data_IF_282747946648
#
_entry.id   IF_282747946648
#
_cell.length_a   1.000
_cell.length_b   1.000
_cell.length_c   1.000
_cell.angle_alpha   90.00
_cell.angle_beta   90.00
_cell.angle_gamma   90.00
#
_symmetry.space_group_name_H-M   'P 1'
#
loop_
_entity.id
_entity.type
_entity.pdbx_description
1 polymer ?
#
# COMPACT_ATOMS: atom_id res chain seq x y z
N UNK A 1 4.64 1.29 -9.80
CA UNK A 1 3.58 0.95 -10.41
C UNK A 1 3.09 -0.44 -10.21
N UNK A 2 1.83 -1.37 -10.03
CA UNK A 2 1.99 -2.75 -10.32
C UNK A 2 2.45 -3.32 -11.77
N UNK A 3 3.09 -4.61 -10.93
CA UNK A 3 3.67 -5.12 -12.51
C UNK A 3 3.74 -6.65 -11.67
N UNK A 4 4.55 -7.15 -13.02
CA UNK A 4 4.65 -9.38 -12.15
C UNK A 4 5.64 -9.33 -11.17
N UNK A 5 6.45 -8.58 -10.97
CA UNK A 5 7.46 -8.09 -9.63
C UNK A 5 7.09 -7.18 -8.68
N UNK A 6 6.12 -6.94 -8.73
CA UNK A 6 5.55 -6.24 -7.25
C UNK A 6 4.39 -6.75 -6.88
N UNK A 7 3.79 -7.93 -7.53
CA UNK A 7 2.47 -8.46 -7.26
C UNK A 7 2.60 -9.18 -6.15
N UNK A 8 2.31 -9.26 -4.89
CA UNK A 8 2.71 -9.99 -3.89
C UNK A 8 3.86 -9.81 -3.34
N UNK A 9 4.61 -8.87 -3.36
CA UNK A 9 5.98 -8.96 -3.22
C UNK A 9 6.58 -8.89 -1.92
N UNK A 10 5.51 -8.24 -1.17
CA UNK A 10 4.92 -8.03 0.14
C UNK A 10 4.42 -8.99 0.95
N UNK A 11 5.04 -10.05 1.08
CA UNK A 11 4.67 -11.44 1.49
C UNK A 11 5.44 -11.87 3.04
N UNK A 12 4.98 -13.32 3.50
CA UNK A 12 5.44 -14.15 5.06
C UNK A 12 7.19 -13.66 4.63
N UNK A 13 7.98 -14.55 3.69
CA UNK A 13 9.14 -14.15 3.19
C UNK A 13 9.89 -13.03 3.20
N UNK A 14 9.43 -12.10 2.35
CA UNK A 14 9.55 -11.14 2.25
C UNK A 14 9.90 -10.36 3.70
N UNK A 15 9.13 -10.24 4.82
CA UNK A 15 8.87 -9.80 5.89
C UNK A 15 9.56 -10.77 7.02
N UNK A 16 10.13 -11.99 7.01
CA UNK A 16 11.26 -12.56 7.61
C UNK A 16 12.51 -12.14 7.32
N UNK A 17 12.78 -11.71 6.19
CA UNK A 17 13.87 -11.14 6.06
C UNK A 17 14.71 -10.07 6.83
N UNK A 18 13.74 -9.15 7.72
CA UNK A 18 13.98 -8.35 8.46
C UNK A 18 14.37 -9.09 10.08
N UNK A 19 15.10 -8.95 10.61
CA UNK A 19 15.84 -9.28 11.86
C UNK A 19 15.22 -8.48 13.09
N UNK A 20 14.58 -7.30 12.98
CA UNK A 20 14.03 -6.31 13.65
C UNK A 20 12.44 -6.36 13.28
N UNK A 21 11.39 -6.30 14.33
CA UNK A 21 9.90 -5.77 14.01
C UNK A 21 9.66 -4.63 13.09
N UNK A 22 8.88 -4.50 12.20
CA UNK A 22 9.08 -3.17 11.35
C UNK A 22 7.77 -2.89 11.38
N UNK A 23 7.91 -1.64 10.63
CA UNK A 23 5.85 -1.10 10.11
C UNK A 23 5.75 -1.11 9.01
N UNK A 24 4.70 -1.42 8.49
CA UNK A 24 4.69 -1.71 6.86
C UNK A 24 4.12 -0.08 6.68
N UNK A 25 4.16 0.12 5.73
CA UNK A 25 3.50 1.70 5.02
C UNK A 25 3.21 1.18 3.49
N UNK A 26 1.68 1.38 2.91
CA UNK A 26 1.80 1.04 1.24
C UNK A 26 0.82 2.19 0.84
N UNK A 27 1.42 3.08 0.35
CA UNK A 27 0.73 3.81 -0.59
C UNK A 27 0.68 3.93 -2.09
N UNK A 28 1.07 2.54 -2.56
CA UNK A 28 1.22 2.18 -3.86
C UNK A 28 0.16 1.76 -4.54
N UNK A 29 0.06 0.16 -4.47
CA UNK A 29 -1.19 -0.40 -4.67
C UNK A 29 -1.15 -1.62 -3.78
N UNK A 30 -2.80 -1.98 -3.54
CA UNK A 30 -3.28 -3.01 -2.55
C UNK A 30 -2.25 -4.38 -3.03
N UNK A 31 -2.19 -4.88 -4.17
CA UNK A 31 -1.86 -6.15 -4.79
C UNK A 31 -0.26 -6.41 -4.65
N UNK A 32 0.39 -5.18 -4.10
CA UNK A 32 1.51 -5.53 -3.72
C UNK A 32 1.33 -6.08 -2.50
N UNK A 33 1.10 -6.18 -1.77
CA UNK A 33 0.87 -6.89 -0.01
C UNK A 33 0.42 -7.68 -0.16
N UNK A 34 0.28 -8.87 0.32
CA UNK A 34 -0.55 -9.92 0.59
C UNK A 34 -0.90 -9.91 1.86
N UNK A 35 -2.43 -9.74 2.41
CA UNK A 35 -2.67 -9.60 3.04
C UNK A 35 -3.08 -10.09 4.37
N UNK A 36 -3.05 -11.60 3.87
CA UNK A 36 -3.09 -12.67 5.64
C UNK A 36 -1.78 -12.57 5.98
N UNK A 37 -0.65 -12.65 5.15
CA UNK A 37 0.56 -12.65 5.46
C UNK A 37 1.13 -11.12 6.61
N UNK A 38 0.38 -10.12 6.20
CA UNK A 38 0.33 -9.03 6.73
C UNK A 38 -0.44 -9.41 8.00
N UNK A 39 -1.55 -10.18 8.08
CA UNK A 39 -2.22 -10.66 9.46
C UNK A 39 -1.84 -11.03 10.32
N UNK A 40 -0.98 -12.31 9.91
CA UNK A 40 -0.31 -13.59 10.36
C UNK A 40 1.04 -12.78 10.99
N UNK A 41 1.46 -11.68 10.20
CA UNK A 41 2.97 -11.33 10.95
C UNK A 41 2.49 -10.19 11.76
N UNK A 42 1.46 -9.40 11.94
CA UNK A 42 0.76 -8.52 12.84
C UNK A 42 0.71 -9.23 14.43
N UNK A 43 0.07 -10.41 14.11
CA UNK A 43 -0.15 -11.56 15.25
C UNK A 43 0.83 -11.62 16.12
N UNK A 44 2.09 -12.48 15.01
CA UNK A 44 3.37 -13.11 15.35
C UNK A 44 4.32 -11.49 16.21
N UNK A 45 3.88 -10.38 16.04
CA UNK A 45 4.60 -9.18 16.14
C UNK A 45 5.80 -9.11 15.47
N UNK A 46 6.11 -9.50 14.43
CA UNK A 46 7.02 -9.31 13.01
C UNK A 46 6.59 -8.15 12.56
N UNK A 47 5.39 -7.38 12.09
CA UNK A 47 4.91 -6.62 12.00
C UNK A 47 4.36 -5.70 13.40
N UNK A 48 4.84 -4.53 13.91
CA UNK A 48 4.20 -3.54 14.95
C UNK A 48 3.28 -2.68 14.57
N UNK A 49 3.10 -2.37 13.20
CA UNK A 49 1.94 -1.85 12.97
C UNK A 49 2.06 -1.55 11.08
N UNK A 50 0.83 -1.40 10.73
CA UNK A 50 0.69 -0.89 9.31
C UNK A 50 0.04 0.81 8.91
N UNK A 51 0.46 0.99 8.00
CA UNK A 51 -0.38 2.16 7.42
C UNK A 51 -0.72 1.63 6.24
N UNK A 52 -1.96 1.78 5.84
CA UNK A 52 -2.18 1.20 4.80
C UNK A 52 -3.24 2.20 3.37
N UNK A 53 -3.13 3.16 2.82
CA UNK A 53 -3.31 3.65 1.77
C UNK A 53 -4.31 3.16 0.59
N UNK A 54 -4.23 1.89 0.40
CA UNK A 54 -4.74 0.98 -0.58
C UNK A 54 -4.70 -0.44 -0.35
N UNK A 55 -5.78 -0.90 -0.58
CA UNK A 55 -5.93 -2.56 -0.16
C UNK A 55 -6.07 -3.68 -1.58
N UNK A 56 -5.83 -4.49 -1.58
CA UNK A 56 -6.43 -5.07 -2.56
C UNK A 56 -8.00 -5.60 -3.53
N UNK A 57 -8.58 -4.85 -2.18
CA UNK A 57 -9.96 -4.79 -1.85
C UNK A 57 -10.45 -3.81 -2.90
N UNK A 58 -9.78 -2.55 -3.75
CA UNK A 58 -10.29 -2.18 -4.59
C UNK A 58 -10.82 -2.26 -5.69
N UNK A 59 -11.65 -3.08 -6.07
CA UNK A 59 -11.70 -3.65 -7.83
C UNK A 59 -12.96 -2.50 -7.93
N UNK A 60 -12.89 -2.22 -9.45
CA UNK A 60 -13.96 -0.97 -9.82
C UNK A 60 -15.31 -1.40 -9.73
N UNK A 61 -15.63 -2.04 -8.86
CA UNK A 61 -17.28 -2.35 -8.58
C UNK A 61 -17.81 -2.09 -7.01
N UNK A 62 -16.74 -1.87 -6.10
CA UNK A 62 -16.76 -1.89 -4.49
C UNK A 62 -17.21 -3.23 -4.29
N UNK A 63 -17.62 -4.48 -4.59
CA UNK A 63 -17.98 -5.43 -4.53
C UNK A 63 -16.50 -6.42 -3.83
N UNK A 64 -16.51 -6.50 -2.93
CA UNK A 64 -15.95 -7.41 -2.33
C UNK A 64 -16.24 -8.30 -2.31
N UNK A 65 -15.17 -9.51 -2.74
CA UNK A 65 -15.17 -11.23 -2.67
C UNK A 65 -15.18 -11.28 -0.86
N UNK A 66 -16.30 -12.22 -0.64
CA UNK A 66 -16.16 -12.61 0.51
C UNK A 66 -14.76 -12.58 1.52
N UNK A 67 -13.74 -13.24 0.91
CA UNK A 67 -12.73 -13.34 1.74
C UNK A 67 -11.88 -12.11 1.62
N UNK A 68 -11.63 -11.20 0.83
CA UNK A 68 -11.18 -9.85 1.12
C UNK A 68 -12.23 -9.16 2.44
N UNK A 69 -13.21 -9.31 1.90
CA UNK A 69 -13.73 -8.96 3.24
C UNK A 69 -14.33 -9.20 4.81
N UNK A 70 -13.68 -10.77 4.81
CA UNK A 70 -13.07 -10.96 6.07
C UNK A 70 -11.45 -10.48 6.41
N UNK A 71 -10.87 -10.39 5.40
CA UNK A 71 -9.72 -9.91 6.09
C UNK A 71 -9.14 -8.21 6.33
N UNK A 72 -9.86 -7.53 5.58
CA UNK A 72 -10.34 -6.10 6.16
C UNK A 72 -11.00 -5.85 6.93
N UNK A 73 -12.22 -6.68 7.77
CA UNK A 73 -13.11 -7.11 9.02
C UNK A 73 -11.66 -7.34 10.09
N UNK A 74 -10.83 -8.56 9.50
CA UNK A 74 -9.48 -8.92 10.74
C UNK A 74 -9.02 -7.37 10.65
N UNK A 75 -8.63 -6.85 9.92
CA UNK A 75 -7.26 -5.76 9.94
C UNK A 75 -7.82 -4.59 10.73
N UNK A 76 -9.32 -4.42 10.40
CA UNK A 76 -9.76 -3.11 11.17
C UNK A 76 -9.87 -3.28 12.99
N UNK A 77 -9.84 -4.86 13.58
CA UNK A 77 -9.20 -5.22 14.63
C UNK A 77 -8.02 -4.67 15.95
N UNK A 78 -7.32 -4.69 14.85
CA UNK A 78 -5.69 -4.21 15.61
C UNK A 78 -5.55 -2.95 15.52
N UNK A 79 -5.28 -2.40 16.70
CA UNK A 79 -5.17 -0.49 17.31
C UNK A 79 -4.08 -0.01 16.67
N UNK A 80 -2.97 -1.07 16.03
CA UNK A 80 -1.39 -0.78 15.26
C UNK A 80 -1.97 -0.52 13.85
N UNK A 81 -3.05 -0.21 13.00
CA UNK A 81 -3.16 -0.22 11.74
C UNK A 81 -3.84 0.76 11.47
N UNK A 82 -3.28 1.93 10.26
CA UNK A 82 -4.66 3.02 10.16
C UNK A 82 -4.58 2.80 8.36
N UNK A 83 -5.70 2.89 8.40
CA UNK A 83 -6.52 3.04 7.08
C UNK A 83 -6.89 4.10 6.41
N UNK A 84 -6.24 4.55 5.38
CA UNK A 84 -7.03 5.57 4.55
C UNK A 84 -7.94 5.72 3.09
N UNK A 85 -8.53 6.16 2.55
CA UNK A 85 -9.08 5.52 1.34
C UNK A 85 -8.13 6.19 0.22
N UNK A 86 -7.27 5.92 0.04
CA UNK A 86 -6.41 5.83 -1.23
C UNK A 86 -6.11 7.45 -1.35
N UNK A 87 -6.06 8.31 -1.09
CA UNK A 87 -5.83 9.37 -0.49
C UNK A 87 -4.77 10.30 -0.16
N UNK A 88 -3.20 9.84 -0.07
CA UNK A 88 -2.07 9.50 0.00
C UNK A 88 -1.22 10.77 -1.00
N UNK A 89 -1.52 10.46 -2.05
CA UNK A 89 -1.50 11.51 -2.88
C UNK A 89 -1.72 13.01 -3.34
N UNK A 90 -2.67 13.42 -2.41
CA UNK A 90 -4.14 14.08 -2.98
C UNK A 90 -3.61 15.36 -1.99
N UNK A 91 -2.36 15.19 -1.61
CA UNK A 91 -1.78 16.72 -0.59
C UNK A 91 -1.42 17.82 -1.82
N UNK A 92 -1.71 19.18 -1.26
CA UNK A 92 -1.60 20.12 -2.35
C UNK A 92 -0.01 20.33 -2.67
N UNK A 93 0.91 19.59 -2.13
CA UNK A 93 2.72 19.92 -2.65
C UNK A 93 2.44 18.78 -3.37
N UNK A 94 1.98 17.63 -3.01
CA UNK A 94 2.23 16.45 -4.18
C UNK A 94 1.37 16.79 -5.48
N UNK A 95 0.47 17.64 -5.47
CA UNK A 95 -0.45 18.18 -6.53
C UNK A 95 0.63 19.08 -7.58
N UNK A 96 0.88 20.42 -6.59
CA UNK A 96 2.09 21.25 -7.60
C UNK A 96 2.95 20.52 -7.35
N UNK A 97 3.74 19.53 -7.42
CA UNK A 97 5.30 18.94 -7.22
C UNK A 97 4.89 17.84 -8.22
N UNK A 98 3.86 17.43 -9.09
CA UNK A 98 3.70 16.38 -10.32
C UNK A 98 3.60 17.84 -11.27
N UNK A 99 2.50 18.90 -11.25
CA UNK A 99 2.62 19.75 -12.21
C UNK A 99 4.04 20.54 -12.73
N UNK A 100 5.12 20.47 -11.89
CA UNK A 100 6.22 21.19 -11.83
C UNK A 100 7.59 19.77 -12.33
N UNK A 101 6.72 18.33 -12.23
CA UNK A 101 7.66 17.74 -12.81
C UNK A 101 7.48 17.29 -14.50
N UNK A 102 6.08 17.67 -14.66
CA UNK A 102 5.69 17.54 -15.77
C UNK A 102 6.14 18.75 -16.26
N UNK A 103 5.98 20.08 -16.24
CA UNK A 103 6.76 21.14 -16.88
C UNK A 103 8.50 21.08 -17.01
N UNK A 104 9.02 20.50 -16.08
CA UNK A 104 10.22 19.92 -16.16
C UNK A 104 10.86 19.59 -17.51
N UNK A 105 10.03 17.78 -17.01
CA UNK A 105 10.00 17.22 -18.38
C UNK A 105 9.69 17.57 -20.31
N UNK A 106 8.50 18.12 -19.65
CA UNK A 106 8.14 19.40 -21.24
C UNK A 106 9.57 20.09 -21.96
N UNK A 107 10.21 20.92 -20.73
CA UNK A 107 10.84 21.85 -21.19
C UNK A 107 12.14 21.28 -21.16
N UNK A 108 12.40 20.62 -20.79
CA UNK A 108 13.90 19.39 -21.15
C UNK A 108 13.76 18.74 -22.46
N UNK A 109 12.36 18.08 -22.82
CA UNK A 109 12.35 17.63 -24.29
C UNK A 109 12.15 18.34 -25.36
N UNK A 110 11.31 19.78 -25.30
CA UNK A 110 11.13 20.23 -26.43
C UNK A 110 11.23 21.74 -26.55
N UNK A 111 12.32 22.47 -25.24
CA UNK A 111 12.84 23.49 -25.58
C UNK A 111 14.10 24.08 -25.67
N UNK A 112 14.79 23.00 -24.95
CA UNK A 112 16.66 22.80 -25.66
C UNK A 112 16.58 22.47 -26.64
#
# INVERSE_FOLDING_TARGET
>A
PLSSETIGMMNSSFFEKFQKPIIVINTSRGKSLVLEDLINSLNSKKIIGACLDVLDVESSNFSLNKAENQSFEKLKKFKNVVLSPHIAGWSYESKEKMAQIILEKIHRKFIL
#
